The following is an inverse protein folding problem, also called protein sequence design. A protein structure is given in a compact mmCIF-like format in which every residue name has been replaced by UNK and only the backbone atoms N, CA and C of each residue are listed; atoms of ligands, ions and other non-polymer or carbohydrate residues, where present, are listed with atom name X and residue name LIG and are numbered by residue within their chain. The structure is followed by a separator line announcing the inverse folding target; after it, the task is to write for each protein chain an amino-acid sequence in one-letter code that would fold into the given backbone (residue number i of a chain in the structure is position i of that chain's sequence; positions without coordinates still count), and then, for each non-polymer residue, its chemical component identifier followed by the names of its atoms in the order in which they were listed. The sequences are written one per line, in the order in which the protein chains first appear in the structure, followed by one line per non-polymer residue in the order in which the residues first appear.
data_IF_105386182425
#
_entry.id   IF_105386182425
#
_cell.length_a   1.000
_cell.length_b   1.000
_cell.length_c   1.000
_cell.angle_alpha   90.00
_cell.angle_beta   90.00
_cell.angle_gamma   90.00
#
_symmetry.space_group_name_H-M   'P 1'
#
loop_
_entity.id
_entity.type
_entity.pdbx_description
1 polymer ?
#
# COMPACT_ATOMS: atom_id res chain seq x y z
N UNK A 1 1.37 23.67 8.94
CA UNK A 1 0.60 23.83 7.50
C UNK A 1 -0.74 22.95 6.95
N UNK A 2 -0.58 21.88 7.71
CA UNK A 2 -1.90 20.86 7.47
C UNK A 2 -3.04 21.27 7.19
N UNK A 3 -3.63 22.19 7.84
CA UNK A 3 -4.90 22.55 7.74
C UNK A 3 -5.36 23.23 6.19
N UNK A 4 -4.73 23.59 5.60
CA UNK A 4 -4.49 23.92 4.51
C UNK A 4 -5.59 22.75 3.11
N UNK A 5 -5.29 21.70 3.84
CA UNK A 5 -6.47 20.21 2.67
C UNK A 5 -7.52 19.92 3.71
N UNK A 6 -7.34 20.21 4.92
CA UNK A 6 -8.73 20.22 5.50
C UNK A 6 -9.75 21.17 5.54
N UNK A 7 -9.32 22.10 4.72
CA UNK A 7 -10.33 23.74 4.76
C UNK A 7 -10.49 22.90 3.42
N UNK A 8 -10.61 22.64 2.61
CA UNK A 8 -10.94 22.15 1.18
C UNK A 8 -11.76 21.01 0.67
N UNK A 9 -11.61 20.10 1.95
CA UNK A 9 -12.83 19.12 2.41
C UNK A 9 -14.13 19.83 2.42
N UNK A 10 -13.99 20.53 3.81
CA UNK A 10 -14.88 20.88 4.83
C UNK A 10 -15.75 21.93 3.84
N UNK A 11 -15.55 22.23 2.94
CA UNK A 11 -16.25 23.23 1.66
C UNK A 11 -16.95 22.32 1.06
N UNK A 12 -16.74 20.70 0.55
CA UNK A 12 -17.95 19.48 -0.05
C UNK A 12 -19.17 19.82 0.44
N UNK A 13 -18.62 19.08 1.97
CA UNK A 13 -20.07 18.94 2.96
C UNK A 13 -21.16 19.81 3.04
N UNK A 14 -20.66 21.46 2.90
CA UNK A 14 -21.62 22.82 3.56
C UNK A 14 -22.58 23.02 2.32
N UNK A 15 -22.22 22.54 1.22
CA UNK A 15 -23.18 22.91 -0.14
C UNK A 15 -24.24 21.50 -0.92
N UNK A 16 -25.19 21.40 -0.37
CA UNK A 16 -26.15 20.89 -0.92
C UNK A 16 -27.26 20.16 0.35
N UNK A 17 -28.25 20.43 0.41
CA UNK A 17 -29.54 19.48 0.81
C UNK A 17 -29.18 18.04 0.70
N UNK A 18 -28.87 17.25 1.79
CA UNK A 18 -29.27 16.01 2.21
C UNK A 18 -30.28 15.64 0.91
N UNK A 19 -30.18 15.18 -0.52
CA UNK A 19 -30.91 13.42 -1.19
C UNK A 19 -30.51 12.36 0.15
N UNK A 20 -31.47 12.15 0.83
CA UNK A 20 -31.34 10.73 1.53
C UNK A 20 -32.05 9.63 0.90
N UNK A 21 -31.51 9.04 0.38
CA UNK A 21 -31.35 7.65 -0.65
C UNK A 21 -31.82 6.53 0.46
N UNK A 22 -32.98 5.69 0.27
CA UNK A 22 -32.91 5.28 1.46
C UNK A 22 -31.78 3.71 1.47
N UNK A 23 -31.26 3.99 2.50
CA UNK A 23 -30.47 2.98 3.67
C UNK A 23 -30.73 1.61 2.80
N UNK A 24 -29.67 0.59 2.61
CA UNK A 24 -29.93 -0.30 2.35
C UNK A 24 -29.70 -0.93 3.79
N UNK A 25 -30.42 -2.16 4.30
CA UNK A 25 -30.63 -2.50 5.47
C UNK A 25 -29.11 -3.13 5.98
N UNK A 26 -28.04 -2.56 6.03
CA UNK A 26 -26.85 -2.98 6.13
C UNK A 26 -26.58 -3.62 7.45
N UNK A 27 -25.70 -4.83 7.75
CA UNK A 27 -25.11 -5.31 8.70
C UNK A 27 -24.73 -4.89 10.11
N UNK A 28 -24.68 -4.85 11.25
CA UNK A 28 -24.72 -3.73 11.93
C UNK A 28 -23.63 -2.87 12.25
N UNK A 29 -23.38 -2.04 12.05
CA UNK A 29 -22.50 -0.48 11.89
C UNK A 29 -22.04 -0.10 11.04
N UNK A 30 -22.13 -0.80 9.96
CA UNK A 30 -21.97 -0.37 8.40
C UNK A 30 -23.24 0.37 7.30
N UNK A 31 -23.22 1.39 7.21
CA UNK A 31 -24.35 2.27 6.32
C UNK A 31 -23.65 2.76 5.01
N UNK A 32 -24.33 2.28 4.09
CA UNK A 32 -24.03 2.75 2.63
C UNK A 32 -25.27 3.57 2.20
N UNK A 33 -24.62 4.54 1.72
CA UNK A 33 -25.70 5.55 1.04
C UNK A 33 -24.92 5.61 -0.64
N UNK A 34 -25.87 4.89 -1.47
CA UNK A 34 -25.69 5.00 -2.94
C UNK A 34 -26.86 5.62 -4.08
N UNK A 35 -26.64 6.03 -4.72
CA UNK A 35 -27.83 6.45 -5.92
C UNK A 35 -27.88 5.42 -6.76
N UNK A 36 -29.10 4.98 -7.20
CA UNK A 36 -30.11 3.94 -7.92
C UNK A 36 -28.59 3.47 -8.77
N UNK A 37 -27.73 4.31 -9.34
CA UNK A 37 -26.70 3.61 -10.47
C UNK A 37 -25.80 2.96 -9.91
N UNK A 38 -25.33 3.12 -8.74
CA UNK A 38 -24.47 2.39 -7.91
C UNK A 38 -25.06 1.25 -6.90
N UNK A 39 -26.46 1.45 -6.80
CA UNK A 39 -26.78 0.03 -6.35
C UNK A 39 -26.41 -1.52 -6.34
N UNK A 40 -26.04 -2.21 -7.03
CA UNK A 40 -24.67 -3.36 -7.37
C UNK A 40 -23.14 -2.86 -6.53
N UNK A 41 -22.96 -2.08 -6.95
CA UNK A 41 -21.71 -1.32 -5.72
C UNK A 41 -21.57 -1.29 -4.20
N UNK A 42 -22.86 -0.76 -4.15
CA UNK A 42 -23.14 -1.08 -2.77
C UNK A 42 -22.97 -2.25 -2.41
N UNK A 43 -24.27 -3.01 -2.75
CA UNK A 43 -24.34 -4.51 -2.41
C UNK A 43 -22.70 -5.43 -2.61
N UNK A 44 -22.11 -4.87 -3.79
CA UNK A 44 -20.63 -5.61 -3.63
C UNK A 44 -19.50 -5.07 -1.63
N UNK A 45 -19.63 -4.05 -1.78
CA UNK A 45 -18.96 -3.53 -0.63
C UNK A 45 -19.76 -3.70 0.80
N UNK A 46 -21.22 -4.20 1.34
CA UNK A 46 -22.12 -4.87 1.87
C UNK A 46 -21.52 -6.58 1.97
N UNK A 47 -21.08 -6.57 1.24
CA UNK A 47 -20.46 -8.58 1.17
C UNK A 47 -19.03 -8.32 1.34
N UNK A 48 -18.20 -7.17 1.40
CA UNK A 48 -17.08 -7.51 2.21
C UNK A 48 -16.57 -8.25 3.47
N UNK A 49 -16.07 -9.11 3.57
CA UNK A 49 -15.55 -9.61 4.62
C UNK A 49 -14.92 -9.20 5.66
N UNK A 50 -15.81 -8.45 6.95
CA UNK A 50 -15.15 -7.74 7.96
C UNK A 50 -14.76 -8.51 8.74
N UNK A 51 -14.33 -10.03 9.18
CA UNK A 51 -14.46 -10.70 10.48
C UNK A 51 -12.69 -10.80 9.56
N UNK A 52 -12.63 -10.70 8.47
CA UNK A 52 -11.20 -10.65 7.59
C UNK A 52 -10.23 -9.11 7.84
N UNK A 53 -11.25 -8.47 7.58
CA UNK A 53 -10.52 -6.76 7.86
C UNK A 53 -10.51 -6.62 9.43
N UNK A 54 -11.31 -6.95 10.22
CA UNK A 54 -11.30 -6.90 11.65
C UNK A 54 -10.06 -7.52 12.29
N UNK A 55 -9.83 -8.76 11.60
CA UNK A 55 -8.78 -9.22 12.19
C UNK A 55 -7.41 -8.89 11.60
N UNK A 56 -7.42 -8.09 10.36
CA UNK A 56 -6.25 -7.66 9.56
C UNK A 56 -5.57 -6.32 10.23
N UNK A 57 -6.98 -5.18 10.86
CA UNK A 57 -7.11 -4.35 11.47
C UNK A 57 -5.99 -4.61 12.63
N UNK A 58 -6.76 -5.79 13.47
CA UNK A 58 -6.54 -6.17 14.67
C UNK A 58 -4.84 -6.66 15.37
N UNK A 59 -4.53 -7.25 14.08
CA UNK A 59 -2.94 -7.05 13.75
C UNK A 59 -1.82 -6.18 13.69
N UNK A 60 -2.75 -5.35 12.83
CA UNK A 60 -1.87 -3.65 12.79
C UNK A 60 -2.18 -2.87 14.27
N UNK A 61 -3.07 -4.02 15.56
CA UNK A 61 -3.04 -2.93 17.10
C UNK A 61 -4.63 -2.02 16.80
N UNK A 62 -5.10 -2.10 16.11
CA UNK A 62 -6.07 -0.92 15.44
C UNK A 62 -7.39 -1.76 15.98
N UNK A 63 -9.03 -0.97 16.29
CA UNK A 63 -9.92 -1.89 16.15
C UNK A 63 -10.63 -1.33 15.05
N UNK A 64 -11.49 -2.39 14.73
CA UNK A 64 -12.65 -1.63 13.77
C UNK A 64 -13.51 -1.00 14.43
N UNK A 65 -13.72 0.62 14.05
CA UNK A 65 -15.07 1.38 14.25
C UNK A 65 -16.36 0.92 14.23
N UNK A 66 -16.96 1.10 15.34
CA UNK A 66 -17.99 0.49 15.60
C UNK A 66 -19.36 1.16 14.98
N UNK A 67 -19.23 2.18 14.28
CA UNK A 67 -19.97 2.78 13.29
C UNK A 67 -19.30 3.04 11.98
N UNK A 68 -19.40 2.64 10.69
CA UNK A 68 -18.79 3.45 9.05
C UNK A 68 -19.86 3.61 8.22
N UNK A 69 -20.52 4.79 7.81
CA UNK A 69 -20.94 5.87 7.20
C UNK A 69 -20.83 5.77 5.69
N UNK A 70 -20.52 4.73 4.35
CA UNK A 70 -20.04 5.20 3.39
C UNK A 70 -20.93 5.74 2.36
N UNK A 71 -20.39 7.13 1.89
CA UNK A 71 -21.24 7.71 0.67
C UNK A 71 -20.55 7.33 -0.83
N UNK A 72 -21.26 6.75 -1.42
CA UNK A 72 -20.85 6.09 -2.85
C UNK A 72 -21.13 7.76 -3.68
N UNK A 73 -20.46 8.38 -4.42
CA UNK A 73 -20.58 9.87 -5.34
C UNK A 73 -20.16 9.16 -7.18
N UNK A 74 -21.10 9.56 -7.95
CA UNK A 74 -20.96 9.02 -9.25
C UNK A 74 -19.96 10.31 -9.82
N UNK A 75 -19.15 10.08 -10.96
CA UNK A 75 -18.69 11.02 -11.20
C UNK A 75 -18.91 11.96 -12.01
N UNK A 76 -20.89 12.04 -12.59
CA UNK A 76 -21.27 13.27 -12.71
C UNK A 76 -22.29 14.11 -11.55
N UNK A 77 -21.93 13.65 -10.63
CA UNK A 77 -22.25 14.00 -9.50
C UNK A 77 -21.43 15.64 -8.97
N UNK A 78 -22.50 16.34 -9.25
CA UNK A 78 -21.80 17.71 -8.83
C UNK A 78 -20.88 18.15 -7.65
N UNK A 79 -21.08 17.55 -6.76
CA UNK A 79 -20.13 17.03 -5.38
C UNK A 79 -18.62 16.75 -6.05
N UNK A 80 -18.46 15.73 -7.02
CA UNK A 80 -17.37 14.66 -7.68
C UNK A 80 -16.46 16.11 -8.49
N UNK A 81 -17.10 17.16 -9.04
CA UNK A 81 -16.21 17.84 -9.77
C UNK A 81 -15.41 19.16 -8.65
N UNK A 82 -15.63 19.33 -7.16
CA UNK A 82 -14.78 19.91 -6.37
C UNK A 82 -13.83 19.19 -5.89
N UNK A 83 -13.81 17.92 -6.28
CA UNK A 83 -12.47 16.65 -5.58
C UNK A 83 -11.78 16.32 -6.79
N UNK A 84 -10.22 16.44 -6.64
CA UNK A 84 -9.41 15.88 -7.91
C UNK A 84 -9.69 14.61 -8.18
N UNK A 85 -9.73 14.66 -9.60
CA UNK A 85 -10.18 13.33 -10.54
C UNK A 85 -9.14 12.29 -9.97
N UNK A 86 -8.23 12.11 -9.21
CA UNK A 86 -6.98 11.12 -8.78
C UNK A 86 -7.39 10.89 -7.42
N UNK A 87 -8.59 11.23 -6.68
CA UNK A 87 -8.80 10.81 -5.18
C UNK A 87 -10.09 10.26 -5.37
N UNK A 88 -9.98 9.26 -4.91
CA UNK A 88 -10.74 7.81 -5.28
C UNK A 88 -11.99 7.43 -4.20
N UNK A 89 -11.40 7.72 -3.07
CA UNK A 89 -12.08 8.05 -1.83
C UNK A 89 -11.43 8.59 -0.66
N UNK A 90 -11.98 8.70 0.71
CA UNK A 90 -11.62 9.36 1.39
C UNK A 90 -12.27 9.67 2.76
N UNK A 91 -11.48 9.28 3.79
CA UNK A 91 -12.36 9.63 5.07
C UNK A 91 -12.60 10.93 5.63
N UNK A 92 -13.36 10.89 6.21
CA UNK A 92 -13.94 12.90 6.71
C UNK A 92 -14.23 12.02 8.30
N UNK A 93 -13.72 12.77 9.46
CA UNK A 93 -14.41 12.75 10.74
C UNK A 93 -14.06 11.16 11.02
N UNK A 94 -15.46 10.60 12.09
CA UNK A 94 -14.79 9.48 12.83
C UNK A 94 -15.47 8.19 12.68
N UNK A 95 -16.34 8.27 11.13
CA UNK A 95 -17.46 7.22 10.55
C UNK A 95 -17.32 7.16 9.02
N UNK A 96 -17.38 8.24 8.62
CA UNK A 96 -17.83 8.81 7.61
C UNK A 96 -16.54 8.48 6.07
N UNK A 97 -16.95 7.63 5.50
CA UNK A 97 -16.19 7.56 4.07
C UNK A 97 -16.74 8.35 3.31
N UNK A 98 -16.13 8.62 1.94
CA UNK A 98 -16.92 8.95 0.54
C UNK A 98 -16.03 8.35 -0.15
N UNK A 99 -16.39 7.59 -1.23
CA UNK A 99 -15.51 6.82 -2.60
C UNK A 99 -16.35 7.55 -3.74
N UNK A 100 -15.44 7.15 -4.99
CA UNK A 100 -15.97 7.63 -6.13
C UNK A 100 -15.53 6.37 -7.01
N UNK A 101 -16.53 5.66 -7.11
CA UNK A 101 -16.57 3.96 -7.31
C UNK A 101 -15.62 4.14 -9.05
N UNK A 102 -16.14 5.02 -10.07
CA UNK A 102 -15.96 4.89 -11.29
C UNK A 102 -14.35 5.65 -11.51
N UNK A 103 -13.23 6.16 -10.25
CA UNK A 103 -12.22 6.26 -10.27
C UNK A 103 -11.35 5.32 -9.46
N UNK A 104 -11.70 4.26 -9.27
CA UNK A 104 -10.97 3.28 -9.05
C UNK A 104 -9.87 2.83 -9.86
N UNK A 105 -8.68 3.07 -10.17
CA UNK A 105 -7.49 2.72 -10.96
C UNK A 105 -6.67 1.24 -10.94
N UNK A 106 -6.03 0.71 -11.19
CA UNK A 106 -5.73 -0.33 -11.03
C UNK A 106 -4.05 -0.25 -10.06
N UNK A 107 -3.96 1.06 -9.94
CA UNK A 107 -3.00 1.78 -8.40
C UNK A 107 -3.02 2.71 -7.94
N UNK A 108 -2.79 2.99 -6.61
CA UNK A 108 -2.46 1.65 -5.90
C UNK A 108 -3.67 0.97 -5.12
N UNK A 109 -5.04 1.20 -5.61
CA UNK A 109 -5.99 0.09 -5.33
C UNK A 109 -6.19 -0.71 -6.68
N UNK A 110 -6.48 -1.96 -6.08
CA UNK A 110 -6.87 -2.55 -7.60
C UNK A 110 -7.95 -3.42 -7.81
N UNK A 111 -9.46 -2.49 -6.40
CA UNK A 111 -10.44 -2.88 -6.44
C UNK A 111 -10.87 -1.77 -5.85
N UNK A 112 -12.70 -1.97 -5.26
CA UNK A 112 -13.40 -0.42 -4.61
C UNK A 112 -12.88 -1.66 -3.44
N UNK A 113 -13.15 -3.37 -3.22
CA UNK A 113 -13.12 -3.39 -1.47
C UNK A 113 -11.58 -2.75 -1.14
N UNK A 114 -10.65 -3.09 -1.86
CA UNK A 114 -9.42 -2.58 -1.08
C UNK A 114 -9.31 -0.65 -0.69
N UNK A 115 -9.99 -0.21 -1.55
CA UNK A 115 -10.17 1.70 -1.66
C UNK A 115 -11.15 1.36 -0.21
N UNK A 116 -12.07 0.65 -0.18
CA UNK A 116 -12.65 0.27 1.30
C UNK A 116 -11.74 0.39 2.62
N UNK A 117 -11.50 -0.45 2.21
CA UNK A 117 -10.13 -1.09 3.20
C UNK A 117 -9.18 -0.32 3.92
N UNK A 118 -9.00 0.67 2.70
CA UNK A 118 -7.77 1.51 3.17
C UNK A 118 -8.56 3.10 4.07
N UNK A 119 -10.07 3.32 3.65
CA UNK A 119 -10.19 4.33 4.39
C UNK A 119 -10.74 3.57 5.62
N UNK A 120 -11.33 2.61 5.99
CA UNK A 120 -11.53 1.61 7.02
C UNK A 120 -10.25 1.93 7.98
N UNK A 121 -9.12 1.95 7.28
CA UNK A 121 -7.68 1.56 8.06
C UNK A 121 -7.30 3.40 8.56
N UNK A 122 -7.90 4.24 7.82
CA UNK A 122 -7.61 5.62 7.98
C UNK A 122 -8.18 5.69 9.60
N UNK A 123 -9.83 5.62 9.33
CA UNK A 123 -10.83 5.69 10.74
C UNK A 123 -10.05 4.76 11.86
N UNK A 124 -9.76 3.93 11.57
CA UNK A 124 -9.18 2.85 12.44
C UNK A 124 -8.00 3.50 13.51
N UNK A 125 -7.16 4.14 12.77
CA UNK A 125 -5.66 4.90 13.07
C UNK A 125 -6.16 6.10 13.86
N UNK A 126 -7.02 7.15 13.12
CA UNK A 126 -7.53 7.91 13.94
C UNK A 126 -8.29 7.74 15.33
N UNK A 127 -9.06 7.18 15.45
CA UNK A 127 -9.53 6.76 16.07
C UNK A 127 -8.71 5.78 17.38
N UNK A 128 -7.58 5.34 17.20
CA UNK A 128 -6.78 4.53 18.29
C UNK A 128 -5.89 5.83 18.61
N UNK A 129 -5.34 7.20 17.64
CA UNK A 129 -4.27 8.34 17.60
C UNK A 129 -5.36 8.91 18.98
N UNK A 130 -6.89 9.10 19.09
CA UNK A 130 -7.56 9.91 19.81
C UNK A 130 -7.96 11.28 18.74
N UNK A 131 -7.59 10.99 17.91
CA UNK A 131 -7.96 12.26 16.94
C UNK A 131 -6.26 13.00 16.57
N UNK A 132 -5.34 12.69 17.42
CA UNK A 132 -4.00 13.19 17.13
C UNK A 132 -3.28 13.24 16.14
N UNK A 133 -3.33 14.68 15.55
CA UNK A 133 -1.90 14.21 14.57
C UNK A 133 -1.00 13.24 14.08
N UNK A 134 -0.88 12.61 13.08
CA UNK A 134 -0.10 11.51 12.60
C UNK A 134 0.30 12.22 11.52
N UNK A 135 1.71 11.92 11.27
CA UNK A 135 2.42 11.97 9.82
C UNK A 135 1.59 11.37 8.60
N UNK A 136 1.74 11.93 7.69
CA UNK A 136 1.28 11.58 6.49
C UNK A 136 1.26 9.90 6.10
N UNK A 137 2.62 9.84 5.93
CA UNK A 137 3.74 8.86 5.53
C UNK A 137 3.03 7.89 6.24
N UNK A 138 3.00 8.20 7.81
CA UNK A 138 2.71 6.97 8.66
C UNK A 138 1.31 6.56 8.92
N UNK A 139 0.46 7.36 8.25
CA UNK A 139 -1.14 7.50 8.17
C UNK A 139 -1.14 6.35 6.76
N UNK A 140 -0.94 6.81 5.79
CA UNK A 140 -0.60 6.29 4.54
C UNK A 140 -0.39 4.46 4.63
N UNK A 141 1.00 4.70 4.94
CA UNK A 141 1.54 3.76 5.30
C UNK A 141 1.21 2.24 6.18
N UNK A 142 0.50 2.94 7.09
CA UNK A 142 -0.40 1.57 7.90
C UNK A 142 -1.84 1.64 6.93
N UNK A 143 -2.39 2.37 6.74
CA UNK A 143 -3.58 1.71 5.70
C UNK A 143 -3.42 1.57 4.13
N UNK A 144 -2.09 1.43 3.80
CA UNK A 144 -2.14 0.61 2.87
C UNK A 144 -1.13 -1.36 3.30
N UNK A 145 -0.73 -1.02 4.43
CA UNK A 145 -0.48 -1.89 5.15
C UNK A 145 -1.72 -3.11 5.54
N UNK A 146 -2.20 -2.56 5.82
CA UNK A 146 -3.56 -3.66 6.18
C UNK A 146 -4.23 -3.93 5.25
N UNK A 147 -4.82 -3.58 3.98
CA UNK A 147 -5.67 -3.50 3.21
C UNK A 147 -4.76 -5.21 2.48
N UNK A 148 -3.64 -4.90 1.61
CA UNK A 148 -2.95 -6.18 1.00
C UNK A 148 -1.68 -6.26 1.68
N UNK A 149 -0.94 -7.27 1.72
CA UNK A 149 0.36 -7.01 1.75
C UNK A 149 1.13 -7.12 -0.11
N UNK A 150 2.27 -6.24 0.13
CA UNK A 150 2.86 -5.46 -0.78
C UNK A 150 2.71 -6.61 -1.89
N UNK A 151 2.18 -6.19 -3.50
CA UNK A 151 2.61 -7.25 -4.46
C UNK A 151 3.66 -6.74 -4.92
N UNK A 152 4.75 -7.35 -5.82
CA UNK A 152 5.60 -7.97 -6.43
C UNK A 152 5.86 -6.34 -7.35
N UNK A 153 4.72 -5.76 -8.09
CA UNK A 153 4.88 -4.74 -8.89
C UNK A 153 4.70 -3.48 -8.03
N UNK A 154 4.25 -3.36 -6.50
CA UNK A 154 4.58 -2.21 -5.87
C UNK A 154 5.73 -2.70 -5.40
N UNK A 155 6.70 -3.44 -5.37
CA UNK A 155 7.84 -3.69 -4.93
C UNK A 155 9.02 -2.89 -5.72
N UNK A 156 8.38 -3.52 -7.26
CA UNK A 156 9.51 -2.88 -8.45
C UNK A 156 9.33 -1.07 -8.88
N UNK A 157 8.09 -1.28 -8.19
CA UNK A 157 7.95 0.65 -8.34
C UNK A 157 8.54 1.49 -7.18
N UNK A 158 8.64 0.90 -6.18
CA UNK A 158 9.40 1.29 -5.12
C UNK A 158 10.70 1.46 -5.22
N UNK A 159 11.44 0.31 -5.81
CA UNK A 159 12.62 0.23 -6.14
C UNK A 159 13.38 1.24 -7.37
N UNK A 160 12.50 1.31 -8.04
CA UNK A 160 13.15 2.25 -9.12
C UNK A 160 12.75 4.21 -8.59
N UNK A 161 11.92 4.42 -7.21
CA UNK A 161 11.28 5.67 -6.76
C UNK A 161 12.97 5.64 -5.48
N UNK A 162 13.50 4.75 -4.73
CA UNK A 162 14.39 5.05 -3.78
C UNK A 162 15.80 5.52 -4.37
N UNK A 163 16.11 5.97 -5.46
CA UNK A 163 16.82 6.64 -5.99
C UNK A 163 17.81 8.39 -4.40
N UNK A 164 18.15 7.93 -3.68
CA UNK A 164 18.75 8.59 -2.88
C UNK A 164 17.93 8.78 -1.76
N UNK A 165 18.05 7.71 -1.20
CA UNK A 165 17.29 7.52 0.25
C UNK A 165 16.57 8.47 1.13
N UNK A 166 15.76 8.14 0.63
CA UNK A 166 14.75 9.29 1.21
C UNK A 166 14.27 9.28 2.33
N UNK A 167 14.52 10.70 3.60
CA UNK A 167 13.96 9.85 4.51
C UNK A 167 12.07 10.86 4.79
N UNK A 168 12.26 10.72 6.29
CA UNK A 168 10.94 11.18 6.15
C UNK A 168 10.50 13.05 6.17
N UNK A 169 10.94 13.71 5.88
CA UNK A 169 11.20 15.24 5.43
C UNK A 169 10.44 14.79 3.84
N UNK A 170 11.18 14.02 3.29
CA UNK A 170 11.35 14.06 1.92
C UNK A 170 9.92 13.47 1.52
N UNK A 171 9.13 12.04 2.04
CA UNK A 171 7.89 11.68 2.00
C UNK A 171 7.07 12.86 2.16
N UNK A 172 7.59 13.79 3.27
CA UNK A 172 6.22 14.54 3.26
C UNK A 172 6.41 15.79 1.96
N UNK A 173 7.30 15.85 1.70
CA UNK A 173 7.58 16.49 0.42
C UNK A 173 7.01 16.10 -1.01
N UNK A 174 6.92 14.80 -1.06
CA UNK A 174 6.66 13.92 -1.93
C UNK A 174 4.56 13.87 -1.94
N UNK A 175 4.22 13.82 -0.47
CA UNK A 175 2.92 13.97 -0.15
C UNK A 175 2.27 15.92 -0.63
N UNK A 176 3.38 16.69 -0.57
CA UNK A 176 2.97 18.06 -0.83
C UNK A 176 2.44 18.20 -2.21
N UNK A 177 3.37 17.31 -2.65
CA UNK A 177 3.06 17.73 -4.91
C UNK A 177 1.87 17.26 -5.37
N UNK A 178 1.56 18.06 -6.42
CA UNK A 178 0.19 17.87 -6.72
C UNK A 178 0.60 16.39 -8.22
N UNK A 179 1.54 16.42 -8.26
CA UNK A 179 2.27 15.67 -9.38
C UNK A 179 1.52 13.88 -8.91
N UNK A 180 0.96 13.41 -9.91
CA UNK A 180 0.26 12.19 -9.62
C UNK A 180 1.76 10.90 -9.16
N UNK A 181 2.59 11.34 -10.54
CA UNK A 181 3.72 9.98 -10.01
C UNK A 181 4.45 10.06 -8.63
N UNK A 182 4.63 11.28 -8.35
CA UNK A 182 5.02 12.17 -6.74
C UNK A 182 4.25 11.50 -5.86
N UNK A 183 3.25 11.52 -5.88
CA UNK A 183 2.44 10.80 -4.82
C UNK A 183 2.56 9.92 -4.82
N UNK A 184 2.15 8.14 -5.70
CA UNK A 184 2.10 7.01 -5.81
C UNK A 184 3.92 6.72 -5.26
N UNK A 185 4.36 7.31 -5.61
CA UNK A 185 6.22 6.99 -5.10
C UNK A 185 5.89 7.00 -3.21
N UNK A 186 5.19 8.69 -3.08
CA UNK A 186 5.16 8.55 -1.30
C UNK A 186 4.64 7.21 -0.86
N UNK A 187 3.14 7.28 -1.63
CA UNK A 187 2.19 5.70 -1.26
C UNK A 187 3.22 4.60 -0.88
N UNK A 188 3.77 4.46 -2.08
CA UNK A 188 5.01 2.99 -2.06
C UNK A 188 6.19 3.01 -1.24
N UNK A 189 6.94 4.20 -0.75
CA UNK A 189 7.78 4.40 0.61
C UNK A 189 7.22 4.02 1.50
N UNK A 190 6.02 5.00 2.06
CA UNK A 190 5.22 4.86 3.22
C UNK A 190 5.28 3.55 3.80
N UNK A 191 4.50 2.57 2.91
CA UNK A 191 3.69 1.16 2.73
C UNK A 191 5.26 0.74 3.15
N UNK A 192 6.47 0.77 2.79
CA UNK A 192 7.42 -0.37 2.67
C UNK A 192 7.97 -0.09 3.85
N UNK A 193 8.36 1.43 4.58
CA UNK A 193 8.17 1.90 5.51
C UNK A 193 7.59 1.13 6.50
N UNK A 194 6.53 1.21 6.63
CA UNK A 194 5.70 0.52 8.00
C UNK A 194 5.48 -1.03 7.66
N UNK A 195 5.25 -1.51 6.65
CA UNK A 195 5.92 -2.99 6.54
C UNK A 195 7.05 -3.22 6.99
N UNK A 196 8.31 -3.05 7.47
CA UNK A 196 9.33 -3.04 7.62
C UNK A 196 9.17 -2.83 9.08
N UNK A 197 8.75 -1.83 9.76
CA UNK A 197 8.59 -1.85 10.85
C UNK A 197 7.55 -2.94 11.59
N UNK A 198 6.73 -3.16 11.06
CA UNK A 198 5.92 -4.37 11.77
C UNK A 198 6.80 -5.43 11.72
N UNK A 199 7.35 -5.37 10.77
CA UNK A 199 8.53 -6.89 10.81
C UNK A 199 9.45 -7.00 11.56
N UNK A 200 9.69 -5.65 11.86
CA UNK A 200 10.93 -5.92 13.30
C UNK A 200 10.27 -5.85 14.11
N UNK A 201 9.68 -5.05 14.56
CA UNK A 201 8.74 -4.78 16.00
C UNK A 201 7.41 -5.52 16.62
N UNK A 202 7.13 -6.16 15.32
CA UNK A 202 5.70 -6.82 15.48
C UNK A 202 4.91 -6.56 15.15
N UNK A 203 3.86 -7.03 14.37
CA UNK A 203 2.37 -6.49 13.72
C UNK A 203 2.06 -5.41 14.34
N UNK A 204 1.71 -4.72 15.45
CA UNK A 204 1.43 -4.27 16.25
C UNK A 204 1.55 -3.23 16.33
N UNK A 205 2.89 -3.00 15.93
CA UNK A 205 3.58 -1.59 16.65
C UNK A 205 2.75 -0.62 16.23
N UNK A 206 2.73 -0.02 15.50
CA UNK A 206 1.39 1.13 14.56
C UNK A 206 0.47 1.38 15.44
N UNK A 207 -0.33 0.65 16.01
CA UNK A 207 -1.88 1.00 17.13
C UNK A 207 -0.38 1.14 18.10
N UNK A 208 0.82 0.39 19.10
CA UNK A 208 1.34 0.94 19.51
C UNK A 208 1.38 2.56 19.82
N UNK A 209 2.14 2.62 18.83
CA UNK A 209 3.00 4.47 18.60
C UNK A 209 1.33 5.08 18.67
N UNK A 210 0.56 4.67 17.75
CA UNK A 210 -0.88 5.56 17.96
C UNK A 210 -1.04 5.57 19.51
N UNK A 211 -1.26 4.87 19.88
CA UNK A 211 -1.90 4.81 21.60
C UNK A 211 -1.34 5.67 22.20
N UNK A 212 0.24 5.72 22.01
CA UNK A 212 0.67 6.77 22.96
C UNK A 212 0.94 8.14 22.24
N UNK A 213 0.54 8.33 21.26
CA UNK A 213 0.45 9.69 20.72
C UNK A 213 -1.26 10.15 21.30
N UNK A 214 -2.27 9.25 21.27
CA UNK A 214 -3.54 9.53 22.25
C UNK A 214 -3.08 9.60 23.87
N UNK A 215 -2.20 9.56 24.19
CA UNK A 215 -1.47 9.30 25.83
C UNK A 215 -1.11 10.73 25.65
N UNK A 216 -0.64 11.75 24.47
CA UNK A 216 -0.30 12.85 24.89
C UNK A 216 1.14 13.16 24.14
N UNK A 217 1.62 12.37 23.86
CA UNK A 217 2.93 11.86 23.31
C UNK A 217 3.55 12.78 22.19
N UNK A 218 4.44 12.62 22.01
CA UNK A 218 4.42 13.47 20.53
C UNK A 218 4.94 12.20 19.25
N UNK A 219 4.42 12.24 18.20
CA UNK A 219 4.83 11.37 17.29
C UNK A 219 6.60 10.30 17.26
N UNK A 220 7.20 11.76 17.22
CA UNK A 220 8.74 11.24 17.30
C UNK A 220 8.98 10.38 18.95
N UNK A 221 8.89 11.05 20.16
CA UNK A 221 8.46 10.21 21.19
C UNK A 221 8.29 8.76 21.08
N UNK A 222 6.76 8.62 20.45
CA UNK A 222 5.72 7.62 20.84
C UNK A 222 6.98 6.69 19.98
N UNK A 223 7.03 7.29 18.60
CA UNK A 223 7.89 5.95 17.49
C UNK A 223 9.06 5.32 18.43
N UNK A 224 9.97 6.68 18.88
CA UNK A 224 11.27 5.84 19.72
C UNK A 224 10.93 5.17 21.00
N UNK A 225 9.88 5.23 21.82
CA UNK A 225 10.06 4.51 22.80
C UNK A 225 9.57 2.84 22.12
N UNK A 226 8.55 2.81 21.21
CA UNK A 226 7.91 1.61 20.74
C UNK A 226 9.24 0.42 19.70
N UNK A 227 10.23 1.45 19.14
CA UNK A 227 10.95 1.33 17.83
C UNK A 227 12.20 0.66 18.35
N UNK A 228 12.88 2.09 19.36
CA UNK A 228 14.34 2.24 19.74
C UNK A 228 14.87 3.29 18.86
N UNK A 229 14.23 3.57 17.62
CA UNK A 229 15.02 4.38 16.68
C UNK A 229 13.70 5.85 16.39
N UNK A 230 14.78 6.65 15.49
CA UNK A 230 13.88 7.89 15.06
C UNK A 230 13.32 7.16 13.82
N UNK A 231 12.42 8.00 13.76
CA UNK A 231 11.93 7.76 12.12
C UNK A 231 12.60 7.55 10.87
N UNK A 232 13.12 8.93 10.81
CA UNK A 232 14.40 8.81 10.23
C UNK A 232 15.46 7.81 9.66
N UNK A 233 16.34 7.46 11.28
CA UNK A 233 16.76 6.07 11.08
C UNK A 233 16.45 5.00 10.93
N UNK A 234 14.77 4.66 11.12
CA UNK A 234 14.06 3.31 10.49
C UNK A 234 13.94 3.56 9.11
N UNK A 235 13.33 4.64 8.24
CA UNK A 235 13.64 5.08 7.31
C UNK A 235 15.05 4.66 6.18
N UNK A 236 16.11 5.03 6.71
CA UNK A 236 17.38 5.24 6.31
C UNK A 236 17.78 3.00 6.90
N UNK A 237 17.40 2.15 7.47
CA UNK A 237 17.09 1.45 7.77
C UNK A 237 16.73 0.34 6.72
N UNK A 238 15.46 0.85 6.59
CA UNK A 238 14.08 0.11 5.93
C UNK A 238 14.98 -0.02 4.21
N UNK A 239 15.07 1.38 3.62
CA UNK A 239 15.98 1.49 2.15
C UNK A 239 17.40 0.48 2.11
N UNK A 240 18.22 0.23 3.20
CA UNK A 240 19.30 -0.10 3.17
C UNK A 240 19.20 -1.54 3.30
N UNK A 241 18.47 -2.22 3.51
CA UNK A 241 17.52 -3.45 3.19
C UNK A 241 17.14 -4.01 1.95
N UNK A 242 16.15 -2.74 1.46
CA UNK A 242 15.94 -2.99 0.18
C UNK A 242 16.67 -2.53 -0.97
N UNK A 243 17.96 -1.84 -0.74
CA UNK A 243 18.98 -1.20 -1.81
C UNK A 243 19.84 -2.32 -2.04
N UNK A 244 20.00 -3.45 -1.25
CA UNK A 244 20.98 -4.63 -1.05
C UNK A 244 20.36 -5.48 -1.91
N UNK A 245 19.04 -5.94 -1.68
CA UNK A 245 18.34 -6.43 -2.88
C UNK A 245 18.02 -5.84 -4.38
N UNK A 246 18.26 -4.61 -4.69
CA UNK A 246 18.54 -3.95 -5.68
C UNK A 246 19.39 -3.85 -6.50
N UNK A 247 20.42 -4.40 -5.57
CA UNK A 247 21.76 -4.35 -6.48
C UNK A 247 22.38 -5.88 -7.11
N UNK A 248 21.15 -6.83 -6.70
CA UNK A 248 21.23 -8.07 -7.51
C UNK A 248 20.15 -8.02 -8.45
N UNK A 249 19.19 -7.41 -8.69
CA UNK A 249 17.95 -7.29 -9.43
C UNK A 249 18.61 -6.65 -10.84
N UNK A 250 18.92 -5.44 -10.70
CA UNK A 250 19.31 -5.13 -11.88
C UNK A 250 20.36 -5.88 -13.05
N UNK A 251 21.52 -6.87 -12.62
CA UNK A 251 21.87 -7.88 -13.42
C UNK A 251 21.10 -9.02 -13.29
N UNK A 252 20.14 -9.33 -12.49
CA UNK A 252 19.34 -10.72 -12.78
C UNK A 252 18.29 -10.27 -13.59
N UNK A 253 18.03 -9.05 -14.02
CA UNK A 253 16.78 -8.37 -15.26
C UNK A 253 16.96 -7.94 -15.92
N UNK A 254 18.51 -7.35 -16.38
CA UNK A 254 18.80 -6.98 -17.27
C UNK A 254 18.99 -7.63 -18.65
N UNK A 255 18.69 -7.56 -20.32
CA UNK A 255 18.40 -8.20 -20.97
C UNK A 255 20.13 -8.70 -21.06
N UNK A 256 21.04 -8.81 -20.35
CA UNK A 256 22.60 -9.17 -20.56
C UNK A 256 22.46 -9.64 -19.47
N UNK A 257 21.97 -9.98 -18.81
CA UNK A 257 22.06 -11.57 -17.03
C UNK A 257 21.33 -12.83 -18.23
N UNK A 258 20.26 -12.31 -18.86
CA UNK A 258 19.30 -12.88 -19.23
C UNK A 258 19.97 -13.64 -20.36
N UNK A 259 21.09 -13.00 -21.66
CA UNK A 259 21.99 -13.53 -22.37
C UNK A 259 23.07 -14.26 -21.57
N UNK A 260 23.69 -13.55 -20.75
CA UNK A 260 24.86 -14.57 -19.86
C UNK A 260 24.61 -15.71 -19.69
N UNK A 261 23.24 -15.90 -19.03
CA UNK A 261 22.35 -17.50 -18.36
C UNK A 261 22.31 -18.05 -19.54
N UNK A 262 21.43 -17.80 -21.05
CA UNK A 262 21.63 -18.44 -22.14
C UNK A 262 23.10 -18.81 -22.61
N UNK A 263 24.05 -17.80 -22.17
CA UNK A 263 25.52 -18.36 -23.03
C UNK A 263 26.12 -19.47 -21.64
N UNK A 264 26.07 -19.24 -20.79
CA UNK A 264 26.38 -20.24 -19.35
C UNK A 264 26.09 -21.76 -19.99
N UNK A 265 24.36 -21.48 -19.49
CA UNK A 265 23.92 -23.09 -20.40
C UNK A 265 24.16 -23.65 -21.74
N UNK A 266 24.22 -22.55 -22.66
CA UNK A 266 24.67 -23.23 -23.79
C UNK A 266 26.18 -23.61 -23.74
N UNK A 267 26.89 -22.77 -23.20
CA UNK A 267 28.57 -23.45 -23.09
C UNK A 267 28.69 -24.88 -22.15
N UNK A 268 27.78 -25.00 -20.84
CA UNK A 268 27.52 -25.88 -19.89
C UNK A 268 26.60 -27.33 -21.48
N UNK A 269 25.97 -27.20 -22.10
CA UNK A 269 25.41 -28.56 -22.78
C UNK A 269 26.19 -28.39 -24.17
N UNK A 270 27.50 -27.22 -24.55
CA UNK A 270 27.96 -27.94 -25.45
C UNK A 270 29.04 -28.63 -25.37
N UNK A 271 29.93 -28.16 -23.86
CA UNK A 271 30.73 -29.29 -23.21
C UNK A 271 30.39 -30.31 -23.08
N UNK A 272 28.97 -30.55 -22.28
CA UNK A 272 28.75 -32.11 -22.18
C UNK A 272 28.16 -32.90 -23.57
N UNK A 273 27.65 -31.96 -24.91
CA UNK A 273 27.60 -32.77 -25.93
C UNK A 273 29.34 -33.03 -26.74
N UNK A 274 29.91 -32.46 -26.18
CA UNK A 274 31.52 -32.73 -26.77
C UNK A 274 32.25 -33.74 -26.06
N UNK A 275 32.23 -34.08 -24.87
CA UNK A 275 32.58 -34.84 -23.90
C UNK A 275 31.54 -36.35 -24.45
N UNK A 276 30.38 -35.98 -24.59
CA UNK A 276 29.21 -37.53 -25.10
C UNK A 276 29.98 -37.57 -26.45
N UNK A 277 30.17 -37.22 -27.24
CA UNK A 277 30.79 -37.17 -28.49
C UNK A 277 32.72 -38.19 -28.67
N UNK A 278 33.40 -37.23 -27.64
CA UNK A 278 35.12 -37.89 -27.77
C UNK A 278 34.72 -38.95 -26.48
N UNK A 279 33.81 -39.62 -26.02
CA UNK A 279 33.55 -41.02 -25.40
C UNK A 279 32.77 -41.99 -26.53
N UNK A 280 32.03 -41.56 -27.67
CA UNK A 280 31.68 -42.45 -28.18
C UNK A 280 32.80 -42.42 -29.64
N UNK A 281 32.91 -41.82 -29.73
CA UNK A 281 34.74 -41.99 -30.60
C UNK A 281 35.43 -43.37 -29.95
N UNK A 282 35.70 -43.06 -28.74
CA UNK A 282 36.94 -43.71 -27.88
C UNK A 282 36.16 -45.40 -27.87
N UNK A 283 34.51 -45.70 -28.11
CA UNK A 283 33.80 -46.69 -27.89
C UNK A 283 34.42 -47.60 -29.06
N UNK A 284 33.93 -46.53 -30.31
CA UNK A 284 34.38 -47.19 -31.41
C UNK A 284 35.64 -47.47 -31.70
N UNK A 285 36.77 -46.75 -31.24
CA UNK A 285 37.64 -46.93 -31.97
C UNK A 285 38.70 -48.53 -30.84
N UNK A 286 38.02 -48.78 -29.49
CA UNK A 286 37.79 -49.56 -28.81
C UNK A 286 37.40 -51.17 -29.77
N UNK A 287 36.40 -51.33 -30.18
CA UNK A 287 35.53 -51.92 -31.25
C UNK A 287 36.44 -52.55 -32.36
N UNK A 288 36.81 -51.12 -32.79
CA UNK A 288 37.55 -51.83 -33.86
C UNK A 288 38.85 -52.20 -33.96
N UNK A 289 39.76 -51.88 -32.25
CA UNK A 289 40.62 -53.28 -32.14
C UNK A 289 40.58 -54.66 -31.71
N UNK A 290 39.20 -54.60 -31.24
CA UNK A 290 38.61 -55.83 -31.34
C UNK A 290 38.24 -57.33 -32.14
N UNK A 291 37.77 -56.63 -33.58
CA UNK A 291 37.70 -57.20 -34.61
C UNK A 291 38.95 -57.62 -35.61
#
# INVERSE_FOLDING_TARGET
MARALGGLLAVVLAVGGSASWPATAGIAGLTIDAPPPLARTAERLEAVDRARLQSDLRRAGLDLPARIDVTLIPDDDPRARHVPAWIVGFADGSSDIVIFPERVLPYPYDSLESVFRHEVAHLALDARAGGADLPRWFHEGVAMSVDKGWDLEGRVRLLLGMAGNPGTAELARLFASRAQPEAAQAYGLSAALVTDLRRRHGEAVPGAIAGRVAGGASFASAFASETGETPDVAASRAWSVYIRWTNWVPPLTSGSAVWTVILVLAGVAWLARRRARVRRRQRWDEEEEEE
#
